data_IF_299780947117
#
_entry.id   IF_299780947117
#
_cell.length_a   1.000
_cell.length_b   1.000
_cell.length_c   1.000
_cell.angle_alpha   90.00
_cell.angle_beta   90.00
_cell.angle_gamma   90.00
#
_symmetry.space_group_name_H-M   'P 1'
#
loop_
_entity.id
_entity.type
_entity.pdbx_description
1 polymer ?
#
# COMPACT_ATOMS: atom_id res chain seq x y z
N UNK A 1 -4.66 -82.75 -29.79
CA UNK A 1 -4.60 -81.27 -28.86
C UNK A 1 -4.66 -80.29 -29.47
N UNK A 2 -4.59 -79.21 -29.46
CA UNK A 2 -4.23 -77.77 -29.50
C UNK A 2 -3.91 -77.45 -30.90
N UNK A 3 -4.15 -76.21 -31.52
CA UNK A 3 -4.40 -74.96 -30.39
C UNK A 3 -5.44 -73.66 -31.25
N UNK A 4 -6.45 -73.21 -30.85
CA UNK A 4 -7.05 -72.00 -31.28
C UNK A 4 -6.14 -70.90 -31.29
N UNK A 5 -5.93 -70.32 -32.61
CA UNK A 5 -4.98 -68.81 -32.32
C UNK A 5 -6.44 -67.75 -32.09
N UNK A 6 -6.20 -67.12 -31.39
CA UNK A 6 -7.10 -65.77 -30.59
C UNK A 6 -6.57 -64.44 -30.95
N UNK A 7 -6.77 -63.66 -31.80
CA UNK A 7 -5.97 -62.24 -32.44
C UNK A 7 -6.61 -61.85 -31.44
N UNK A 8 -5.93 -61.13 -30.69
CA UNK A 8 -6.07 -60.13 -29.56
C UNK A 8 -5.71 -58.58 -30.08
N UNK A 9 -6.96 -57.91 -30.76
CA UNK A 9 -6.41 -56.17 -30.62
C UNK A 9 -6.42 -55.38 -29.74
N UNK A 10 -5.11 -54.97 -29.70
CA UNK A 10 -4.93 -54.44 -28.30
C UNK A 10 -5.28 -52.63 -28.72
N UNK A 11 -6.03 -52.09 -27.95
CA UNK A 11 -6.47 -50.61 -28.49
C UNK A 11 -5.62 -49.76 -27.53
N UNK A 12 -4.79 -48.78 -28.40
CA UNK A 12 -4.22 -47.92 -27.37
C UNK A 12 -5.10 -46.86 -26.82
N UNK A 13 -5.35 -46.90 -25.68
CA UNK A 13 -6.20 -45.46 -25.45
C UNK A 13 -5.29 -44.55 -24.65
N UNK A 14 -4.75 -43.38 -25.47
CA UNK A 14 -3.74 -42.54 -25.62
C UNK A 14 -4.76 -41.18 -24.62
N UNK A 15 -4.43 -41.04 -23.15
CA UNK A 15 -5.19 -40.19 -22.47
C UNK A 15 -4.47 -39.10 -22.41
N UNK A 16 -5.37 -38.02 -23.73
CA UNK A 16 -4.37 -36.66 -23.49
C UNK A 16 -5.13 -35.63 -22.13
N UNK A 17 -3.66 -35.86 -20.97
CA UNK A 17 -3.87 -35.41 -20.22
C UNK A 17 -4.35 -33.28 -20.56
N UNK A 18 -5.09 -33.29 -20.49
CA UNK A 18 -5.69 -31.80 -20.52
C UNK A 18 -5.03 -30.64 -19.11
N UNK A 19 -3.99 -30.47 -19.06
CA UNK A 19 -3.71 -29.04 -18.25
C UNK A 19 -4.46 -28.18 -18.21
N UNK A 20 -5.54 -28.35 -17.26
CA UNK A 20 -6.47 -27.03 -16.67
C UNK A 20 -4.98 -26.20 -16.14
N UNK A 21 -5.07 -25.39 -16.89
CA UNK A 21 -3.98 -24.25 -15.97
C UNK A 21 -5.18 -23.69 -15.50
N UNK A 22 -5.64 -23.97 -13.55
CA UNK A 22 -6.00 -22.98 -12.68
C UNK A 22 -5.79 -22.43 -12.70
N UNK A 23 -6.51 -21.34 -13.28
CA UNK A 23 -6.10 -19.66 -12.97
C UNK A 23 -6.08 -18.71 -11.69
N UNK A 24 -4.93 -19.37 -11.12
CA UNK A 24 -4.70 -18.66 -9.91
C UNK A 24 -4.01 -17.19 -10.27
N UNK A 25 -5.15 -17.11 -10.32
CA UNK A 25 -5.66 -15.44 -9.69
C UNK A 25 -5.85 -15.58 -8.06
N UNK A 26 -5.16 -16.06 -7.36
CA UNK A 26 -4.61 -15.74 -6.22
C UNK A 26 -4.94 -14.19 -6.12
N UNK A 27 -5.18 -13.47 -4.63
CA UNK A 27 -5.89 -12.20 -5.22
C UNK A 27 -4.50 -11.56 -5.61
N UNK A 28 -4.13 -11.23 -6.60
CA UNK A 28 -3.07 -10.40 -6.88
C UNK A 28 -2.83 -8.69 -5.87
N UNK A 29 -1.56 -8.66 -5.44
CA UNK A 29 -1.23 -7.53 -4.57
C UNK A 29 -1.69 -6.30 -5.18
N UNK A 30 -2.55 -5.70 -4.66
CA UNK A 30 -2.52 -4.32 -4.93
C UNK A 30 -2.94 -3.32 -3.65
N UNK A 31 -2.11 -3.71 -3.23
CA UNK A 31 -2.06 -2.91 -1.68
C UNK A 31 -0.55 -3.10 -1.11
N UNK A 32 0.20 -2.36 -0.66
CA UNK A 32 1.26 -2.15 0.56
C UNK A 32 1.78 -1.31 0.82
N UNK A 33 2.41 -1.60 2.26
CA UNK A 33 3.67 -0.55 2.58
C UNK A 33 4.78 -0.55 2.04
N UNK A 34 5.33 0.56 1.90
CA UNK A 34 6.49 0.83 1.49
C UNK A 34 7.78 0.28 1.97
N UNK A 35 8.79 -0.43 1.55
CA UNK A 35 9.54 -0.78 2.37
C UNK A 35 10.72 -0.03 2.89
N UNK A 36 10.92 0.77 1.89
CA UNK A 36 11.81 1.85 1.56
C UNK A 36 10.99 3.89 1.44
N UNK A 37 11.40 4.32 2.02
CA UNK A 37 10.75 6.06 1.32
C UNK A 37 11.98 6.32 0.79
N UNK A 38 11.68 7.49 0.41
CA UNK A 38 12.59 8.36 -0.96
C UNK A 38 14.13 8.37 -0.22
N UNK A 39 14.17 8.09 1.17
CA UNK A 39 15.62 8.64 1.55
C UNK A 39 15.81 10.36 1.69
N UNK A 40 15.08 11.12 1.81
CA UNK A 40 15.35 12.75 1.67
C UNK A 40 13.83 13.09 2.46
N UNK A 41 13.51 11.71 3.89
CA UNK A 41 12.42 12.66 4.63
C UNK A 41 11.22 12.46 3.41
N UNK A 42 10.06 13.72 3.33
CA UNK A 42 8.99 13.51 3.10
C UNK A 42 8.97 14.63 1.65
N UNK A 43 10.09 14.62 1.38
CA UNK A 43 10.74 15.16 -0.15
C UNK A 43 10.33 14.09 -0.97
N UNK A 44 9.68 13.73 -1.30
CA UNK A 44 8.78 12.28 -2.16
C UNK A 44 9.36 12.79 -3.83
N UNK A 45 9.81 14.21 -4.30
CA UNK A 45 9.75 14.68 -5.57
C UNK A 45 8.12 14.92 -6.11
N UNK A 46 7.23 15.24 -5.09
CA UNK A 46 5.83 15.36 -5.01
C UNK A 46 5.27 14.36 -5.73
N UNK A 47 4.04 13.98 -5.88
CA UNK A 47 2.58 13.14 -5.99
C UNK A 47 3.45 12.34 -7.13
N UNK A 48 4.03 12.75 -8.49
CA UNK A 48 4.47 11.72 -9.39
C UNK A 48 5.81 10.81 -9.12
N UNK A 49 6.80 11.75 -8.03
CA UNK A 49 7.61 10.77 -7.59
C UNK A 49 7.44 9.65 -6.33
N UNK A 50 6.21 10.18 -5.72
CA UNK A 50 5.79 9.05 -4.70
C UNK A 50 4.89 7.98 -5.51
N UNK A 51 4.54 8.02 -6.84
CA UNK A 51 3.79 7.12 -7.34
C UNK A 51 4.83 6.06 -8.30
N UNK A 52 6.05 7.09 -8.40
CA UNK A 52 7.28 6.59 -9.04
C UNK A 52 7.76 5.38 -8.35
N UNK A 53 8.04 5.84 -6.79
CA UNK A 53 8.48 5.23 -5.75
C UNK A 53 7.41 3.32 -5.36
N UNK A 54 5.86 3.68 -5.49
CA UNK A 54 5.11 2.59 -5.24
C UNK A 54 5.67 1.75 -6.31
N UNK A 55 5.55 2.39 -7.62
CA UNK A 55 5.57 1.79 -9.24
C UNK A 55 6.81 0.62 -9.09
N UNK A 56 7.79 1.15 -8.98
CA UNK A 56 9.49 0.72 -8.71
C UNK A 56 9.27 -0.27 -7.62
N UNK A 57 8.83 -0.43 -6.10
CA UNK A 57 8.64 -1.32 -5.04
C UNK A 57 7.87 -2.15 -6.04
N UNK A 58 6.71 -2.01 -6.05
CA UNK A 58 5.99 -2.99 -6.65
C UNK A 58 6.41 -3.76 -7.90
N UNK A 59 6.94 -3.43 -9.00
CA UNK A 59 7.88 -4.13 -9.97
C UNK A 59 9.23 -5.20 -9.71
N UNK A 60 9.61 -4.62 -8.14
CA UNK A 60 10.82 -5.21 -7.76
C UNK A 60 10.42 -6.48 -7.12
N UNK A 61 8.99 -6.78 -6.39
CA UNK A 61 8.25 -7.61 -5.39
C UNK A 61 7.80 -8.03 -7.05
N UNK A 62 7.61 -8.07 -8.00
CA UNK A 62 7.24 -8.94 -9.47
C UNK A 62 5.57 -8.74 -9.65
N UNK A 63 5.65 -8.01 -9.38
CA UNK A 63 4.16 -6.90 -9.39
C UNK A 63 4.28 -6.63 -10.73
N UNK A 64 3.02 -6.80 -11.72
CA UNK A 64 2.49 -6.60 -13.45
C UNK A 64 1.99 -5.90 -13.91
N UNK A 65 1.42 -5.15 -14.98
CA UNK A 65 0.63 -4.70 -15.61
C UNK A 65 -0.36 -3.59 -14.49
N UNK A 66 -0.11 -3.78 -13.44
CA UNK A 66 -0.94 -2.60 -12.40
C UNK A 66 -0.12 -1.03 -12.78
N UNK A 67 -0.99 -0.18 -12.16
CA UNK A 67 -1.15 1.24 -12.30
C UNK A 67 -0.70 1.45 -10.88
N UNK A 68 0.26 2.02 -10.18
CA UNK A 68 0.39 2.34 -8.53
C UNK A 68 0.42 3.41 -8.19
N UNK A 69 -0.53 4.39 -7.16
CA UNK A 69 -0.60 5.47 -6.80
C UNK A 69 -0.36 5.68 -5.49
N UNK A 70 0.54 6.49 -4.78
CA UNK A 70 0.77 7.10 -3.47
C UNK A 70 -0.89 7.31 -3.32
N UNK A 71 -1.19 7.16 -1.37
CA UNK A 71 -2.35 7.22 -0.49
C UNK A 71 -1.61 8.66 -0.12
N UNK A 72 -1.37 9.62 -0.80
CA UNK A 72 -1.20 10.76 -0.32
C UNK A 72 -2.32 11.96 -0.96
N UNK A 73 -2.73 12.92 0.05
CA UNK A 73 -3.23 14.35 -0.13
C UNK A 73 -2.08 15.64 -0.61
N UNK A 74 -2.59 16.66 -1.71
CA UNK A 74 -1.78 17.35 -1.69
C UNK A 74 -2.70 18.95 -1.99
N UNK A 75 -2.07 19.88 -1.45
CA UNK A 75 -2.73 21.28 -1.78
C UNK A 75 -2.80 21.11 -3.72
N UNK A 76 -3.84 22.46 -4.10
CA UNK A 76 -3.64 22.87 -5.10
C UNK A 76 -2.79 23.91 -5.22
N UNK A 77 -1.91 23.55 -6.84
CA UNK A 77 -0.64 24.88 -7.01
C UNK A 77 -1.61 25.71 -8.30
N UNK A 78 -0.96 26.76 -8.77
CA UNK A 78 -1.25 27.48 -9.68
C UNK A 78 -1.39 26.91 -11.09
N UNK A 79 -0.69 25.27 -11.44
CA UNK A 79 -0.87 24.61 -12.12
C UNK A 79 -1.21 23.24 -11.83
N UNK A 80 -1.78 22.81 -10.48
CA UNK A 80 -2.60 21.64 -10.38
C UNK A 80 -3.68 21.84 -9.73
N UNK A 81 -4.84 20.78 -9.50
CA UNK A 81 -5.60 20.38 -8.83
C UNK A 81 -5.26 20.12 -7.47
N UNK A 82 -6.41 20.39 -6.39
CA UNK A 82 -5.93 19.87 -5.04
C UNK A 82 -6.75 18.69 -5.24
N UNK A 83 -5.44 18.00 -4.55
CA UNK A 83 -5.54 16.29 -4.39
C UNK A 83 -5.90 15.25 -3.12
N UNK A 84 -6.82 14.81 -3.52
CA UNK A 84 -7.56 13.84 -1.86
C UNK A 84 -7.51 12.25 -2.30
N UNK A 85 -6.09 11.99 -1.16
CA UNK A 85 -5.58 10.62 -1.61
C UNK A 85 -6.39 9.83 -1.79
N UNK A 86 -7.96 9.61 -1.14
CA UNK A 86 -9.12 8.70 -1.29
C UNK A 86 -9.46 8.32 -2.70
N UNK A 87 -9.21 9.92 -3.41
CA UNK A 87 -9.88 9.64 -4.84
C UNK A 87 -8.54 9.22 -5.79
N UNK A 88 -7.42 8.73 -5.48
CA UNK A 88 -6.18 8.23 -6.22
C UNK A 88 -6.49 6.47 -6.38
N UNK A 89 -6.80 6.60 -5.62
CA UNK A 89 -6.86 4.88 -5.34
C UNK A 89 -7.42 3.85 -5.77
N UNK A 90 -8.66 3.74 -6.57
CA UNK A 90 -9.59 3.11 -7.24
C UNK A 90 -10.16 3.08 -6.13
N UNK A 91 -11.55 2.41 -6.43
CA UNK A 91 -12.35 1.35 -5.70
C UNK A 91 -11.92 0.09 -4.84
N UNK A 92 -11.35 -0.48 -5.03
CA UNK A 92 -10.96 -1.92 -4.47
C UNK A 92 -11.71 -3.17 -5.10
N UNK A 93 -11.49 -4.76 -4.69
CA UNK A 93 -10.72 -4.56 -3.82
C UNK A 93 -9.55 -4.08 -3.38
N UNK A 94 -9.01 -4.13 -2.43
CA UNK A 94 -7.07 -4.43 -2.24
C UNK A 94 -6.54 -5.36 -1.28
N UNK A 95 -5.59 -6.23 -2.10
CA UNK A 95 -5.24 -7.23 -1.28
C UNK A 95 -3.54 -6.76 -0.80
N UNK A 96 -2.94 -7.86 0.31
CA UNK A 96 -1.78 -7.55 0.50
C UNK A 96 -0.78 -8.43 -0.17
N UNK A 97 0.60 -8.05 0.32
CA UNK A 97 1.70 -9.12 -0.88
C UNK A 97 0.99 -10.54 -0.33
N UNK A 98 0.28 -11.13 0.74
CA UNK A 98 0.14 -12.39 0.82
C UNK A 98 -1.29 -13.07 0.33
N UNK A 99 -1.81 -11.65 -0.45
CA UNK A 99 -3.40 -11.61 -0.99
C UNK A 99 -4.69 -12.05 -0.10
N UNK A 100 -4.18 -11.32 0.92
CA UNK A 100 -5.28 -11.08 2.17
C UNK A 100 -5.86 -9.69 1.72
N UNK A 101 -7.44 -9.85 2.11
CA UNK A 101 -8.18 -8.73 1.75
C UNK A 101 -7.92 -7.51 2.57
N UNK A 102 -7.53 -6.19 2.13
CA UNK A 102 -7.31 -5.48 3.42
C UNK A 102 -8.89 -4.22 3.72
N UNK A 103 -9.19 -4.36 2.14
CA UNK A 103 -10.49 -3.64 2.03
C UNK A 103 -11.24 -3.63 0.72
N UNK A 104 -12.55 -3.89 0.93
CA UNK A 104 -13.17 -4.51 -0.16
C UNK A 104 -13.70 -3.34 -0.85
N UNK A 105 -13.91 -2.36 -0.40
CA UNK A 105 -14.33 -0.62 -0.86
C UNK A 105 -13.96 0.51 -0.35
N UNK A 106 -13.61 1.55 -0.91
CA UNK A 106 -13.04 2.81 -0.63
C UNK A 106 -14.01 3.68 0.62
N UNK A 107 -15.01 2.86 0.82
CA UNK A 107 -15.88 3.34 1.66
C UNK A 107 -15.49 2.25 3.11
N UNK A 108 -15.64 0.84 2.93
CA UNK A 108 -14.53 0.10 4.11
C UNK A 108 -13.44 0.79 4.15
N UNK A 109 -12.41 0.88 3.28
CA UNK A 109 -11.43 1.16 3.95
C UNK A 109 -10.99 2.37 4.75
N UNK A 110 -12.00 3.53 4.96
CA UNK A 110 -12.72 4.45 5.68
C UNK A 110 -13.60 4.35 7.02
N UNK A 111 -13.46 3.04 7.18
CA UNK A 111 -14.44 2.36 8.04
C UNK A 111 -13.78 2.00 8.78
N UNK A 112 -14.24 1.54 10.55
CA UNK A 112 -13.80 0.56 11.42
C UNK A 112 -13.55 -0.87 10.88
N UNK A 113 -13.84 -0.88 10.07
CA UNK A 113 -14.01 -2.63 9.60
C UNK A 113 -12.91 -2.83 8.64
N UNK A 114 -12.13 -1.88 8.24
CA UNK A 114 -11.26 -2.34 6.99
C UNK A 114 -10.35 -3.30 8.25
N UNK A 115 -10.14 -3.94 6.94
CA UNK A 115 -8.49 -5.22 7.58
C UNK A 115 -6.98 -4.85 7.73
N UNK A 116 -6.90 -3.87 8.22
CA UNK A 116 -5.61 -2.89 8.03
C UNK A 116 -5.31 -3.21 9.56
N UNK A 117 -3.45 -3.63 10.16
CA UNK A 117 -3.71 -3.69 11.11
C UNK A 117 -2.00 -4.39 11.12
N UNK A 118 -0.98 -4.92 12.07
CA UNK A 118 0.33 -5.14 12.01
C UNK A 118 0.31 -6.12 11.20
N UNK A 119 -0.93 -6.99 11.17
CA UNK A 119 -0.26 -8.46 10.63
C UNK A 119 -0.64 -8.35 9.12
N UNK A 120 -1.63 -7.55 8.85
CA UNK A 120 -2.12 -6.90 7.26
C UNK A 120 -1.62 -6.00 6.22
N UNK A 121 -1.24 -5.29 7.02
CA UNK A 121 -0.23 -4.26 6.39
C UNK A 121 1.23 -4.41 6.59
N UNK A 122 1.35 -5.09 5.45
CA UNK A 122 2.80 -5.46 4.62
C UNK A 122 4.13 -4.44 3.84
N UNK A 123 4.98 -4.62 3.60
CA UNK A 123 5.48 -4.35 2.72
C UNK A 123 5.23 -4.98 1.40
N UNK A 124 5.73 -4.43 -0.01
CA UNK A 124 5.24 -5.21 -1.07
C UNK A 124 6.12 -6.78 -1.22
N UNK A 125 7.40 -7.09 -0.32
CA UNK A 125 7.60 -8.07 -0.36
C UNK A 125 7.22 -9.05 0.84
N UNK A 126 6.08 -8.38 1.14
CA UNK A 126 5.12 -9.51 2.36
C UNK A 126 5.87 -9.54 3.94
N UNK A 127 6.54 -8.47 4.06
CA UNK A 127 7.54 -8.34 5.31
C UNK A 127 6.36 -7.63 6.13
N UNK A 128 6.69 -7.81 7.43
CA UNK A 128 5.96 -7.52 8.69
C UNK A 128 6.89 -5.72 8.19
N UNK A 129 5.82 -4.81 8.84
CA UNK A 129 6.60 -4.06 8.77
C UNK A 129 6.86 -3.71 10.44
N UNK A 130 7.74 -2.58 10.86
CA UNK A 130 7.74 -2.06 12.18
C UNK A 130 6.82 -1.64 12.95
N UNK A 131 5.98 -1.54 13.92
CA UNK A 131 5.57 -1.29 14.82
C UNK A 131 5.27 -0.31 16.17
N UNK A 132 4.49 0.10 16.48
CA UNK A 132 4.47 0.62 18.25
C UNK A 132 5.08 -1.15 19.09
N UNK A 133 5.70 -0.85 20.06
CA UNK A 133 6.57 -1.72 20.82
C UNK A 133 8.01 -2.23 20.12
N UNK A 134 8.07 -2.48 18.39
CA UNK A 134 9.08 -2.44 18.18
C UNK A 134 10.27 -1.77 18.19
N UNK A 135 11.74 -2.25 17.65
CA UNK A 135 12.73 -1.46 17.51
C UNK A 135 14.02 -1.70 16.25
N UNK A 136 13.93 -0.77 15.31
CA UNK A 136 13.09 0.78 15.67
C UNK A 136 11.67 0.80 15.34
N UNK A 137 11.05 1.66 16.13
CA UNK A 137 9.73 2.09 15.85
C UNK A 137 9.68 3.12 14.75
N UNK A 138 8.82 2.41 13.13
CA UNK A 138 8.37 3.05 12.12
C UNK A 138 6.78 3.08 11.34
N UNK A 139 6.18 3.07 12.72
CA UNK A 139 4.32 2.55 12.35
C UNK A 139 4.19 3.82 12.01
N UNK A 140 4.53 5.31 11.71
CA UNK A 140 3.97 6.60 11.63
C UNK A 140 4.09 6.36 10.01
N UNK A 141 2.81 6.28 9.55
CA UNK A 141 2.56 6.62 7.58
C UNK A 141 2.30 7.83 6.99
N UNK A 142 3.25 8.56 6.31
CA UNK A 142 2.45 9.88 5.99
C UNK A 142 1.58 9.44 4.68
N UNK A 143 0.30 10.48 4.94
CA UNK A 143 -0.81 10.64 4.20
C UNK A 143 -1.31 11.97 3.98
N UNK A 144 -0.54 13.23 4.61
CA UNK A 144 -0.98 14.16 4.05
C UNK A 144 -3.22 14.81 4.32
N UNK A 145 -3.60 13.50 5.15
CA UNK A 145 -5.31 13.41 4.94
C UNK A 145 -5.70 13.00 6.26
N UNK A 146 -6.87 13.77 6.19
CA UNK A 146 -8.21 13.63 7.06
C UNK A 146 -8.66 12.41 7.09
N UNK A 147 -9.60 11.75 8.24
CA UNK A 147 -10.00 10.55 8.69
C UNK A 147 -10.74 10.28 7.53
N UNK A 148 -11.61 11.10 6.44
CA UNK A 148 -11.84 10.72 5.80
C UNK A 148 -11.31 10.77 4.09
N UNK A 149 -10.13 10.06 4.55
CA UNK A 149 -8.85 10.54 3.26
C UNK A 149 -9.06 11.43 2.17
N UNK A 150 -9.20 13.02 3.15
CA UNK A 150 -9.39 14.22 1.68
C UNK A 150 -8.21 14.92 2.59
N UNK A 151 -7.54 15.86 1.58
CA UNK A 151 -6.49 16.88 2.14
C UNK A 151 -6.98 17.63 3.43
N UNK A 152 -6.18 17.77 4.82
CA UNK A 152 -6.15 18.77 5.33
C UNK A 152 -6.17 20.25 4.88
N UNK A 153 -7.09 21.06 4.83
CA UNK A 153 -7.03 22.32 4.49
C UNK A 153 -7.41 23.35 4.99
N UNK A 154 -6.69 23.59 6.85
CA UNK A 154 -6.60 24.61 7.47
C UNK A 154 -5.69 25.93 7.48
N UNK A 155 -4.74 25.59 6.24
CA UNK A 155 -4.06 27.06 6.32
C UNK A 155 -3.02 26.75 6.75
N UNK A 156 -2.48 25.37 7.58
CA UNK A 156 -1.33 24.89 7.47
C UNK A 156 -0.71 23.80 6.47
N UNK A 157 1.15 23.41 6.43
CA UNK A 157 1.53 22.72 5.86
C UNK A 157 1.49 21.40 6.50
N UNK A 158 0.75 20.42 6.20
CA UNK A 158 0.32 19.00 6.30
C UNK A 158 0.53 18.04 5.36
N UNK A 159 1.47 18.06 4.21
CA UNK A 159 1.72 17.41 3.12
C UNK A 159 3.27 17.73 3.17
N UNK A 160 4.20 18.61 3.64
CA UNK A 160 5.45 18.60 3.45
C UNK A 160 5.70 19.58 2.15
N UNK A 161 5.06 20.44 1.63
CA UNK A 161 5.14 21.59 0.85
C UNK A 161 4.45 20.60 -0.18
N UNK A 162 3.62 19.90 0.11
CA UNK A 162 3.35 19.22 -1.13
C UNK A 162 4.09 17.71 -1.65
N UNK A 163 4.80 17.28 -0.47
CA UNK A 163 5.87 16.45 -0.50
C UNK A 163 6.95 16.94 -1.64
N UNK A 164 7.23 18.16 -1.51
CA UNK A 164 8.39 18.87 -1.86
C UNK A 164 9.63 19.15 -1.28
N UNK A 165 9.65 19.13 0.32
CA UNK A 165 10.45 19.55 1.19
C UNK A 165 10.46 18.71 2.25
N UNK A 166 11.78 18.40 2.27
CA UNK A 166 12.51 17.85 4.05
C UNK A 166 12.68 19.01 5.01
N UNK A 167 12.12 20.15 4.93
CA UNK A 167 12.58 21.02 5.66
C UNK A 167 11.52 21.91 6.47
N UNK A 168 11.24 22.77 6.75
CA UNK A 168 9.71 22.92 7.68
C UNK A 168 8.71 22.57 7.05
N UNK A 169 7.67 22.52 8.20
CA UNK A 169 6.43 22.22 8.19
C UNK A 169 6.19 20.65 8.86
N UNK A 170 4.91 20.20 8.65
CA UNK A 170 4.71 18.99 9.33
C UNK A 170 4.11 17.74 8.42
N UNK A 171 4.16 16.36 8.46
CA UNK A 171 3.20 15.63 7.55
C UNK A 171 1.97 15.56 8.54
N UNK A 172 0.49 15.16 7.83
CA UNK A 172 -0.33 14.42 8.34
C UNK A 172 0.02 12.94 8.72
N UNK A 173 0.59 12.26 9.62
CA UNK A 173 0.59 10.81 9.25
C UNK A 173 -0.78 9.88 9.97
N UNK A 174 -0.82 8.76 9.51
CA UNK A 174 -1.65 7.80 10.26
C UNK A 174 -0.42 6.41 10.88
N UNK A 175 -1.07 5.23 11.53
CA UNK A 175 -1.11 4.17 12.30
C UNK A 175 -0.92 3.09 11.61
N UNK A 176 -0.24 2.45 10.82
CA UNK A 176 -0.50 1.09 9.94
C UNK A 176 -1.01 0.32 10.82
N UNK A 177 -0.71 0.17 12.77
CA UNK A 177 -0.77 -0.88 13.53
C UNK A 177 -2.26 -0.92 13.80
N UNK A 178 -3.04 0.75 13.50
CA UNK A 178 -3.87 0.85 14.52
C UNK A 178 -4.01 1.46 15.88
N UNK A 179 -2.93 1.28 16.22
CA UNK A 179 -2.55 1.85 17.83
C UNK A 179 -1.46 2.67 17.96
N UNK A 180 -1.58 3.30 18.86
CA UNK A 180 -0.48 4.93 19.58
C UNK A 180 -0.98 5.88 20.05
N UNK A 181 -0.34 7.51 20.03
CA UNK A 181 -0.74 8.23 20.66
C UNK A 181 -1.84 9.02 19.29
N UNK A 182 -1.70 10.40 19.86
CA UNK A 182 -2.04 11.78 19.01
C UNK A 182 -3.87 11.35 18.91
N UNK A 183 -4.22 12.55 18.00
CA UNK A 183 -5.55 13.06 18.21
C UNK A 183 -6.63 11.76 17.80
N UNK A 184 -6.30 10.95 16.99
CA UNK A 184 -6.71 9.75 16.58
C UNK A 184 -5.72 8.48 16.50
N UNK A 185 -6.04 7.85 17.53
CA UNK A 185 -4.76 6.67 18.17
C UNK A 185 -5.09 5.35 17.70
N UNK A 186 -6.23 4.68 16.63
CA UNK A 186 -6.45 4.18 16.27
C UNK A 186 -6.64 4.07 14.11
N UNK A 187 -6.42 5.95 13.79
CA UNK A 187 -6.40 5.46 12.69
C UNK A 187 -5.33 5.48 11.79
N UNK A 188 -5.65 4.63 10.40
CA UNK A 188 -4.20 4.51 9.46
C UNK A 188 -3.91 5.73 8.96
N UNK A 189 -4.77 6.64 9.00
CA UNK A 189 -4.28 7.87 7.77
C UNK A 189 -4.43 9.58 8.37
N UNK A 190 -4.98 9.37 9.49
CA UNK A 190 -5.14 10.70 10.33
C UNK A 190 -4.82 10.78 12.00
N UNK A 191 -3.56 9.92 12.19
CA UNK A 191 -3.89 10.27 14.13
C UNK A 191 -2.72 11.56 14.51
N UNK A 192 -1.91 12.00 14.04
CA UNK A 192 -1.38 13.42 14.22
C UNK A 192 -0.32 13.84 13.43
N UNK A 193 0.21 14.97 13.61
CA UNK A 193 1.30 15.85 12.78
C UNK A 193 2.87 15.29 12.97
N UNK A 194 3.97 14.86 12.45
CA UNK A 194 4.65 14.52 12.85
C UNK A 194 5.55 16.11 13.15
N UNK A 195 6.86 15.76 13.49
CA UNK A 195 7.67 16.93 14.05
C UNK A 195 8.28 17.60 13.14
N UNK A 196 8.49 17.46 11.68
CA UNK A 196 8.96 17.78 10.68
C UNK A 196 9.11 17.14 9.94
N UNK A 197 9.60 17.75 8.22
CA UNK A 197 9.25 16.82 7.27
C UNK A 197 10.89 15.75 6.91
N UNK A 198 11.94 16.41 7.65
CA UNK A 198 12.95 15.51 7.11
C UNK A 198 13.24 14.28 8.17
N UNK A 199 14.13 13.62 7.60
CA UNK A 199 14.05 11.73 8.08
C UNK A 199 14.26 12.35 9.42
N UNK A 200 15.33 12.85 10.13
CA UNK A 200 15.41 12.39 11.65
C UNK A 200 14.12 13.07 12.31
N UNK A 201 13.18 13.84 11.54
CA UNK A 201 12.14 14.34 12.43
C UNK A 201 11.00 13.27 12.20
N UNK A 202 10.91 12.93 11.37
CA UNK A 202 9.85 11.72 10.69
C UNK A 202 10.16 10.19 11.93
N UNK A 203 11.79 10.26 11.79
CA UNK A 203 12.48 9.30 13.14
C UNK A 203 11.86 9.49 14.75
N UNK A 204 12.14 10.75 14.95
CA UNK A 204 11.91 11.40 15.73
C UNK A 204 10.29 10.90 16.37
N UNK A 205 9.84 11.15 15.37
CA UNK A 205 8.07 11.02 15.21
C UNK A 205 7.31 9.67 15.91
N UNK A 206 8.15 8.68 15.30
CA UNK A 206 7.49 7.50 15.75
C UNK A 206 7.81 6.21 13.78
N UNK A 207 7.70 7.34 12.74
CA UNK A 207 7.94 6.71 11.40
C UNK A 207 9.10 6.57 10.71
N UNK A 208 9.31 6.21 9.50
CA UNK A 208 10.65 6.18 8.54
C UNK A 208 10.43 6.87 7.21
N UNK A 209 9.10 7.24 6.93
CA UNK A 209 9.06 8.32 5.94
C UNK A 209 8.64 7.07 4.86
N UNK A 210 7.77 6.10 5.64
CA UNK A 210 7.07 5.52 4.27
C UNK A 210 5.83 5.71 4.16
N UNK A 211 4.87 5.11 3.09
CA UNK A 211 3.53 5.23 2.92
C UNK A 211 2.45 4.08 1.87
N UNK A 212 1.62 4.27 2.02
CA UNK A 212 0.98 3.72 1.61
C UNK A 212 0.78 3.40 -0.05
N UNK A 213 1.05 2.11 -0.61
CA UNK A 213 0.88 2.30 -2.11
C UNK A 213 -0.05 0.93 -2.51
N UNK A 214 -1.67 1.84 -3.72
CA UNK A 214 -2.28 1.03 -3.85
C UNK A 214 -2.59 1.09 -5.68
N UNK A 215 -2.60 -0.04 -5.97
CA UNK A 215 -3.12 -0.18 -7.23
C UNK A 215 -4.55 -0.06 -7.55
N UNK A 216 -4.89 0.88 -9.05
CA UNK A 216 -5.87 1.81 -9.18
C UNK A 216 -6.82 0.44 -10.20
N UNK A 217 -6.28 -0.47 -11.06
CA UNK A 217 -7.26 -1.01 -11.95
C UNK A 217 -7.50 -2.48 -11.40
#
# INVERSE_FOLDING_TARGET
MKAKLLLTTAALLTAAATFTTINSQENEMSFFITSAGSGDGANLGGLAGADAICSTLAQAAGSRGKTWHAYLSAHGTSSSDRVNARERIGFGPWYNAKGVEVATTINNLHSEYMQLGKENSLTENGDTVNGRGDSPNQHDILTGSSLSGRLIDDGSNHTCNNWTSNGEGTAQVGHFDRTGGGQNPNSFNSAHGSAGCGQENLVATGGAGYFYCFAID
#
